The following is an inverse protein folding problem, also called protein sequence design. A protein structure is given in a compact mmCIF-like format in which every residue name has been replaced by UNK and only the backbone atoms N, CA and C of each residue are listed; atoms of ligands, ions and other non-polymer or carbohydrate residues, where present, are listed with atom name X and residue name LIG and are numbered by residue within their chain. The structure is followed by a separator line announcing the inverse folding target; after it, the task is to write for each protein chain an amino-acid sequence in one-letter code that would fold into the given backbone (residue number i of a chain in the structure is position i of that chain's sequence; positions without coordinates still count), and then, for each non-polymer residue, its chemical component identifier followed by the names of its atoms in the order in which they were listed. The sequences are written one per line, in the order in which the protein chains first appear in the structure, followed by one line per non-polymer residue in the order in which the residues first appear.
data_IF_017334529212
#
_entry.id   IF_017334529212
#
_cell.length_a   1.000
_cell.length_b   1.000
_cell.length_c   1.000
_cell.angle_alpha   90.00
_cell.angle_beta   90.00
_cell.angle_gamma   90.00
#
_symmetry.space_group_name_H-M   'P 1'
#
loop_
_entity.id
_entity.type
_entity.pdbx_description
1 polymer ?
#
# COMPACT_ATOMS: atom_id res chain seq x y z
N UNK A 1 4.24 -5.72 6.83
CA UNK A 1 5.26 -6.06 6.01
C UNK A 1 6.71 -5.20 6.21
N UNK A 2 7.30 -6.35 5.92
CA UNK A 2 8.93 -5.96 6.44
C UNK A 2 9.51 -6.14 5.21
N UNK A 3 10.36 -4.53 4.82
CA UNK A 3 11.65 -3.87 4.02
C UNK A 3 12.46 -5.36 2.72
N UNK A 4 12.59 -6.29 3.55
CA UNK A 4 12.95 -7.51 3.12
C UNK A 4 12.91 -8.21 1.71
N UNK A 5 11.39 -8.24 2.64
CA UNK A 5 10.65 -8.81 1.12
C UNK A 5 9.97 -8.03 -0.34
N UNK A 6 10.29 -6.34 -0.10
CA UNK A 6 9.96 -5.65 -0.90
C UNK A 6 11.33 -5.28 -1.76
N UNK A 7 12.05 -5.23 -1.16
CA UNK A 7 13.74 -4.95 -2.11
C UNK A 7 14.19 -6.18 -2.58
N UNK A 8 13.29 -7.39 -2.65
CA UNK A 8 13.65 -8.64 -3.49
C UNK A 8 13.03 -8.80 -4.92
N UNK A 9 11.75 -7.69 -5.22
CA UNK A 9 10.90 -8.34 -5.82
C UNK A 9 11.60 -6.37 -7.07
N UNK A 10 11.15 -7.65 -7.95
CA UNK A 10 11.28 -6.85 -9.18
C UNK A 10 10.74 -5.61 -9.67
N UNK A 11 10.63 -4.56 -10.55
CA UNK A 11 10.05 -3.18 -10.36
C UNK A 11 8.67 -3.25 -11.22
N UNK A 12 8.53 -4.02 -11.67
CA UNK A 12 7.01 -4.93 -12.65
C UNK A 12 6.04 -5.18 -11.43
N UNK A 13 7.02 -6.02 -10.97
CA UNK A 13 5.69 -6.57 -9.57
C UNK A 13 5.45 -5.52 -7.89
N UNK A 14 6.24 -4.75 -8.39
CA UNK A 14 6.53 -3.39 -7.63
C UNK A 14 5.22 -2.80 -7.50
N UNK A 15 5.43 -2.33 -9.09
CA UNK A 15 4.20 -1.50 -9.38
C UNK A 15 2.73 -2.21 -9.44
N UNK A 16 2.94 -3.41 -9.98
CA UNK A 16 1.29 -4.07 -9.45
C UNK A 16 1.16 -4.08 -8.20
N UNK A 17 1.75 -4.51 -7.46
CA UNK A 17 1.76 -4.11 -5.83
C UNK A 17 1.07 -2.45 -5.33
N UNK A 18 1.61 -1.85 -6.02
CA UNK A 18 1.32 -0.41 -5.49
C UNK A 18 -0.81 -0.41 -6.44
N UNK A 19 -0.34 -1.01 -7.79
CA UNK A 19 -1.94 -0.94 -7.75
C UNK A 19 -2.85 -1.31 -7.31
N UNK A 20 -2.31 -2.92 -6.58
CA UNK A 20 -3.39 -3.33 -5.78
C UNK A 20 -3.54 -2.63 -4.64
N UNK A 21 -2.54 -1.79 -3.72
CA UNK A 21 -2.59 -1.25 -2.51
C UNK A 21 -3.24 -0.07 -2.65
N UNK A 22 -3.29 0.83 -3.74
CA UNK A 22 -4.07 1.69 -4.04
C UNK A 22 -5.82 1.22 -3.75
N UNK A 23 -5.61 0.08 -4.49
CA UNK A 23 -7.35 -0.29 -4.81
C UNK A 23 -8.09 -0.53 -3.01
N UNK A 24 -6.72 -1.31 -2.55
CA UNK A 24 -7.32 -1.43 -0.91
C UNK A 24 -7.40 0.01 -0.18
N UNK A 25 -6.96 0.94 -0.24
CA UNK A 25 -6.96 2.10 0.18
C UNK A 25 -8.14 2.78 -0.58
N UNK A 26 -8.47 2.78 -1.49
CA UNK A 26 -9.83 3.19 -2.38
C UNK A 26 -11.23 2.61 -1.27
N UNK A 27 -11.57 1.11 -1.66
CA UNK A 27 -12.00 0.41 -0.91
C UNK A 27 -12.33 0.81 0.70
N UNK A 28 -10.92 1.30 0.98
CA UNK A 28 -10.93 1.20 2.70
C UNK A 28 -11.63 3.21 3.39
N UNK A 29 -11.38 4.24 2.25
CA UNK A 29 -12.05 5.20 1.88
C UNK A 29 -13.31 4.89 2.04
N UNK A 30 -14.08 4.02 0.86
CA UNK A 30 -15.52 3.96 0.81
C UNK A 30 -16.00 3.11 1.72
N UNK A 31 -15.70 1.95 2.61
CA UNK A 31 -15.90 1.82 3.70
C UNK A 31 -16.08 2.77 4.95
N UNK A 32 -15.05 4.01 5.08
CA UNK A 32 -15.18 4.91 5.85
C UNK A 32 -15.90 6.01 5.45
N UNK A 33 -16.57 5.79 4.28
CA UNK A 33 -17.39 6.79 3.72
C UNK A 33 -18.46 6.50 4.43
N UNK A 34 -18.83 5.52 4.08
CA UNK A 34 -19.98 4.73 4.80
C UNK A 34 -20.26 4.84 6.02
N UNK A 35 -19.52 4.96 6.48
CA UNK A 35 -19.40 4.85 8.19
C UNK A 35 -19.13 3.43 8.51
N UNK A 36 -18.91 2.37 8.00
CA UNK A 36 -19.09 0.81 8.26
C UNK A 36 -17.04 0.71 8.97
N UNK A 37 -16.35 1.72 8.74
CA UNK A 37 -15.05 1.61 9.30
C UNK A 37 -14.84 1.61 10.65
N UNK A 38 -14.46 -0.16 11.23
CA UNK A 38 -14.79 0.07 12.69
C UNK A 38 -13.30 0.29 12.90
N UNK A 39 -12.35 -0.03 11.96
CA UNK A 39 -11.06 -0.01 12.39
C UNK A 39 -10.57 1.60 11.56
N UNK A 40 -9.90 2.67 11.47
CA UNK A 40 -9.31 3.74 11.40
C UNK A 40 -7.65 3.37 10.68
N UNK A 41 -7.51 2.62 11.68
CA UNK A 41 -5.66 2.40 11.63
C UNK A 41 -5.24 1.50 10.22
N UNK A 42 -6.24 0.89 10.04
CA UNK A 42 -5.95 0.18 8.76
C UNK A 42 -5.45 1.14 7.52
N UNK A 43 -6.11 2.25 7.70
CA UNK A 43 -5.96 3.69 6.50
C UNK A 43 -4.72 3.93 6.61
N UNK A 44 -3.94 4.06 7.51
CA UNK A 44 -2.76 4.87 8.05
C UNK A 44 -1.83 3.38 7.89
N UNK A 45 -2.03 2.67 8.14
CA UNK A 45 -1.26 1.33 7.64
C UNK A 45 -0.96 1.07 6.18
N UNK A 46 -2.26 0.98 5.74
CA UNK A 46 -2.12 1.18 3.87
C UNK A 46 -1.32 2.41 3.55
N UNK A 47 -1.30 3.47 3.25
CA UNK A 47 -0.65 4.92 3.23
C UNK A 47 0.61 4.41 3.57
N UNK A 48 1.15 3.80 4.85
CA UNK A 48 2.81 3.78 5.25
C UNK A 48 3.50 2.65 3.96
N UNK A 49 2.11 1.31 3.53
CA UNK A 49 2.75 0.11 2.81
C UNK A 49 2.78 1.17 1.08
N UNK A 50 2.13 2.06 1.29
CA UNK A 50 2.49 2.68 -0.34
C UNK A 50 3.49 3.25 -0.18
N UNK A 51 4.10 3.88 0.79
CA UNK A 51 4.86 5.41 0.75
C UNK A 51 6.26 3.89 1.02
N UNK A 52 6.23 2.92 1.88
CA UNK A 52 7.16 1.78 1.55
C UNK A 52 7.48 1.46 -0.09
N UNK A 53 6.58 0.91 -0.50
CA UNK A 53 6.83 0.69 -2.01
C UNK A 53 7.57 1.71 -3.18
N UNK A 54 6.70 2.88 -2.91
CA UNK A 54 7.64 3.70 -3.67
C UNK A 54 8.82 4.35 -3.04
N UNK A 55 9.60 4.43 -2.05
CA UNK A 55 10.65 3.88 -1.91
C UNK A 55 11.75 2.90 -2.21
N UNK A 56 11.10 1.91 -2.37
CA UNK A 56 11.65 0.50 -2.67
C UNK A 56 11.78 0.64 -4.30
N UNK A 57 10.87 1.25 -4.91
CA UNK A 57 10.97 1.50 -6.35
C UNK A 57 11.63 2.92 -6.99
N UNK A 58 12.16 4.01 -5.98
CA UNK A 58 12.43 4.91 -6.00
C UNK A 58 14.41 4.59 -5.75
N UNK A 59 14.84 3.74 -5.07
CA UNK A 59 15.95 3.35 -4.74
C UNK A 59 16.36 1.91 -5.79
N UNK A 60 15.27 1.67 -6.78
CA UNK A 60 15.80 0.66 -7.61
C UNK A 60 15.98 1.39 -8.58
N UNK A 61 15.91 2.82 -8.90
CA UNK A 61 16.06 3.53 -10.15
C UNK A 61 16.88 4.18 -10.00
#
# INVERSE_FOLDING_TARGET
MNYSDISAKTLAELTELLKEKKVQLFELKLKLKTMQLTNTSELRAAKKEIARIQTAITAAK
#
